data_IF_068471528645
#
_entry.id   IF_068471528645
#
_cell.length_a   1.000
_cell.length_b   1.000
_cell.length_c   1.000
_cell.angle_alpha   90.00
_cell.angle_beta   90.00
_cell.angle_gamma   90.00
#
_symmetry.space_group_name_H-M   'P 1'
#
loop_
_entity.id
_entity.type
_entity.pdbx_description
1 polymer ?
#
# COMPACT_ATOMS: atom_id res chain seq x y z
N UNK A 1 -25.60 -4.08 -0.28
CA UNK A 1 -25.00 -4.60 -1.94
C UNK A 1 -23.60 -3.94 -1.59
N UNK A 2 -22.67 -4.79 -1.94
CA UNK A 2 -21.04 -4.79 -2.21
C UNK A 2 -20.77 -4.31 -3.59
N UNK A 3 -20.69 -2.78 -3.85
CA UNK A 3 -20.58 -2.18 -5.24
C UNK A 3 -19.45 -2.52 -6.49
N UNK A 4 -18.02 -2.91 -5.49
CA UNK A 4 -17.29 -3.51 -5.61
C UNK A 4 -16.84 -5.29 -6.11
N UNK A 5 -17.86 -6.03 -6.01
CA UNK A 5 -18.10 -7.29 -6.44
C UNK A 5 -19.06 -7.38 -7.96
N UNK A 6 -18.78 -8.43 -8.59
CA UNK A 6 -19.33 -8.82 -9.69
C UNK A 6 -21.19 -8.87 -9.33
N UNK A 7 -21.87 -8.01 -9.98
CA UNK A 7 -23.49 -7.56 -9.60
C UNK A 7 -23.66 -7.02 -8.62
N UNK A 8 -22.57 -6.51 -7.67
CA UNK A 8 -22.96 -5.77 -6.15
C UNK A 8 -23.32 -6.68 -5.59
N UNK A 9 -23.28 -7.91 -5.41
CA UNK A 9 -23.70 -9.07 -4.75
C UNK A 9 -23.11 -9.29 -3.36
N UNK A 10 -23.28 -8.88 -2.19
CA UNK A 10 -22.58 -9.36 -0.59
C UNK A 10 -22.38 -10.90 -0.84
N UNK A 11 -21.13 -11.02 -0.02
CA UNK A 11 -20.46 -12.12 -0.05
C UNK A 11 -19.44 -12.66 -0.41
N UNK A 12 -19.08 -12.29 -1.67
CA UNK A 12 -18.36 -12.73 -2.87
C UNK A 12 -16.93 -12.23 -2.17
N UNK A 13 -16.44 -11.49 -1.54
CA UNK A 13 -15.77 -10.52 -1.82
C UNK A 13 -14.63 -11.19 0.23
N UNK A 14 -13.89 -11.80 0.05
CA UNK A 14 -13.50 -11.83 1.88
C UNK A 14 -12.86 -10.97 2.48
N UNK A 15 -13.52 -10.08 3.72
CA UNK A 15 -12.83 -9.33 4.67
C UNK A 15 -11.55 -9.24 4.55
N UNK A 16 -10.95 -10.43 4.24
CA UNK A 16 -9.28 -10.19 4.92
C UNK A 16 -8.49 -10.72 3.09
N UNK A 17 -9.06 -9.96 2.07
CA UNK A 17 -8.45 -10.53 0.87
C UNK A 17 -7.22 -10.57 0.92
N UNK A 18 -6.23 -10.02 0.81
CA UNK A 18 -4.88 -9.72 1.33
C UNK A 18 -4.22 -11.38 1.99
N UNK A 19 -4.99 -11.63 3.13
CA UNK A 19 -4.93 -13.26 3.82
C UNK A 19 -5.50 -14.25 3.50
N UNK A 20 -6.59 -14.00 2.54
CA UNK A 20 -7.08 -15.30 2.59
C UNK A 20 -6.50 -16.26 0.95
N UNK A 21 -6.20 -14.68 -0.08
CA UNK A 21 -5.75 -15.12 -0.76
C UNK A 21 -4.00 -15.76 -0.89
N UNK A 22 -3.48 -15.11 0.08
CA UNK A 22 -1.80 -15.76 0.07
C UNK A 22 -1.75 -16.90 0.99
N UNK A 23 -2.92 -17.23 1.97
CA UNK A 23 -2.87 -18.25 2.52
C UNK A 23 -3.27 -19.42 1.29
N UNK A 24 -4.18 -19.00 0.34
CA UNK A 24 -4.42 -20.04 -0.53
C UNK A 24 -3.40 -20.48 -1.52
N UNK A 25 -2.32 -18.99 -2.16
CA UNK A 25 -1.28 -19.35 -2.92
C UNK A 25 -0.21 -20.15 -2.10
N UNK A 26 0.16 -20.15 -0.83
CA UNK A 26 0.91 -20.84 -0.02
C UNK A 26 0.77 -22.16 -0.18
N UNK A 27 -0.66 -22.55 -0.17
CA UNK A 27 -0.81 -23.73 0.20
C UNK A 27 -0.83 -24.63 -0.84
N UNK A 28 -1.18 -23.72 -2.21
CA UNK A 28 -1.04 -24.46 -3.29
C UNK A 28 0.64 -24.75 -4.13
N UNK A 29 1.29 -23.02 -4.00
CA UNK A 29 2.37 -23.26 -4.02
C UNK A 29 3.45 -23.13 -2.85
N UNK A 30 3.80 -23.64 -2.47
CA UNK A 30 4.60 -23.36 -0.81
C UNK A 30 5.92 -22.84 -1.19
N UNK A 31 6.99 -23.13 -2.27
CA UNK A 31 7.88 -22.45 -2.44
C UNK A 31 7.96 -20.93 -3.25
N UNK A 32 7.21 -20.57 -3.52
CA UNK A 32 6.75 -19.17 -4.27
C UNK A 32 6.90 -18.41 -3.20
N UNK A 33 7.73 -17.00 -3.52
CA UNK A 33 7.74 -15.91 -3.09
C UNK A 33 6.31 -15.19 -3.03
N UNK A 34 5.90 -14.90 -1.66
CA UNK A 34 4.72 -14.26 -1.90
C UNK A 34 4.80 -12.26 -1.17
N UNK A 35 4.99 -11.77 -2.00
CA UNK A 35 4.87 -10.12 -1.74
C UNK A 35 4.11 -9.21 -1.93
N UNK A 36 3.77 -8.82 -0.52
CA UNK A 36 2.10 -8.37 -0.79
C UNK A 36 2.60 -6.54 -0.26
N UNK A 37 1.66 -6.02 -0.95
CA UNK A 37 1.45 -4.64 -1.47
C UNK A 37 -0.13 -3.84 -1.37
N UNK A 38 -0.20 -2.93 -1.30
CA UNK A 38 -1.17 -1.58 -1.57
C UNK A 38 -1.28 -1.68 -0.35
N UNK A 39 -2.88 -0.43 -0.27
CA UNK A 39 -3.76 -0.13 0.95
C UNK A 39 -3.23 -0.68 2.35
N UNK A 40 -4.17 -1.98 1.95
CA UNK A 40 -4.54 -3.21 3.02
C UNK A 40 -3.29 -3.65 3.79
N UNK A 41 -2.05 -4.01 2.96
CA UNK A 41 -0.89 -4.43 3.26
C UNK A 41 0.01 -3.45 4.03
N UNK A 42 -0.08 -1.90 3.58
CA UNK A 42 0.86 -0.80 3.74
C UNK A 42 0.16 -0.50 5.67
N UNK A 43 -1.40 -0.57 5.28
CA UNK A 43 -2.02 0.37 6.84
C UNK A 43 -1.77 -0.44 7.76
N UNK A 44 -1.05 -2.37 7.12
CA UNK A 44 -1.39 -3.49 8.61
C UNK A 44 -0.03 -3.43 9.00
N UNK A 45 0.78 -3.16 8.16
CA UNK A 45 2.08 -3.48 8.86
C UNK A 45 2.47 -3.97 10.09
N UNK A 46 2.27 -2.84 10.87
CA UNK A 46 2.63 -3.30 11.85
C UNK A 46 1.35 -3.75 12.96
N UNK A 47 1.31 -3.51 14.30
CA UNK A 47 0.41 -4.06 15.12
C UNK A 47 -0.32 -3.07 14.94
N UNK A 48 -1.86 -3.49 14.50
CA UNK A 48 -3.73 -2.56 14.34
C UNK A 48 -4.17 -2.68 14.78
N UNK A 49 -4.90 -1.98 15.14
CA UNK A 49 -6.54 -1.95 15.22
C UNK A 49 -7.29 -2.96 14.26
N UNK A 50 -8.10 -4.19 14.66
CA UNK A 50 -8.92 -4.40 13.02
C UNK A 50 -9.98 -3.92 14.03
N UNK A 51 -11.06 -3.11 13.35
CA UNK A 51 -12.38 -2.82 13.71
C UNK A 51 -13.20 -3.71 13.51
N UNK A 52 -13.45 -5.03 12.78
CA UNK A 52 -14.51 -5.92 12.45
C UNK A 52 -14.61 -6.49 13.93
N UNK A 53 -12.61 -7.15 13.94
CA UNK A 53 -12.63 -8.07 15.08
C UNK A 53 -12.83 -6.78 16.84
N UNK A 54 -12.52 -6.04 16.65
CA UNK A 54 -12.55 -5.21 17.78
C UNK A 54 -11.69 -4.91 18.82
N UNK A 55 -10.05 -5.79 17.92
CA UNK A 55 -9.15 -6.20 18.64
C UNK A 55 -7.74 -5.48 18.13
N UNK A 56 -7.02 -5.34 18.96
CA UNK A 56 -5.53 -5.17 17.95
C UNK A 56 -4.71 -6.70 17.64
N UNK A 57 -4.81 -6.44 16.28
CA UNK A 57 -4.12 -7.61 15.42
C UNK A 57 -2.24 -7.45 15.05
N UNK A 58 -1.69 -8.64 15.44
CA UNK A 58 -0.03 -8.28 14.65
C UNK A 58 -0.66 -8.09 13.03
N UNK A 59 0.73 -7.76 12.83
CA UNK A 59 1.19 -7.41 11.65
C UNK A 59 0.89 -8.35 10.61
N UNK A 60 0.24 -7.83 9.30
CA UNK A 60 -0.70 -8.83 8.05
C UNK A 60 0.68 -9.63 7.44
N UNK A 61 1.93 -9.39 7.54
CA UNK A 61 3.21 -10.29 7.31
C UNK A 61 2.90 -11.80 8.06
N UNK A 62 2.36 -11.89 9.08
CA UNK A 62 2.18 -13.06 9.22
C UNK A 62 1.13 -14.00 9.64
N UNK A 63 0.12 -12.95 9.38
CA UNK A 63 -1.12 -13.49 9.36
C UNK A 63 -1.75 -14.57 7.77
N UNK A 64 -0.75 -13.32 6.66
CA UNK A 64 -0.61 -14.01 5.62
C UNK A 64 0.28 -14.62 5.20
N UNK A 65 1.33 -15.20 5.72
CA UNK A 65 2.64 -15.94 5.60
C UNK A 65 3.03 -14.99 5.07
N UNK A 66 3.03 -14.35 4.27
CA UNK A 66 3.76 -13.85 3.07
C UNK A 66 5.54 -13.21 3.40
N UNK A 67 6.36 -13.18 2.52
CA UNK A 67 7.41 -13.25 2.51
C UNK A 67 8.48 -11.88 2.59
N UNK A 68 7.57 -11.08 2.16
CA UNK A 68 8.10 -9.60 1.75
C UNK A 68 6.73 -8.79 1.65
N UNK A 69 6.67 -7.50 2.19
CA UNK A 69 5.70 -6.59 2.31
C UNK A 69 6.27 -5.24 1.89
N UNK A 70 5.79 -4.86 0.28
CA UNK A 70 6.32 -3.19 0.04
C UNK A 70 4.91 -1.85 0.69
N UNK A 71 5.35 -1.61 1.56
CA UNK A 71 4.33 -0.37 1.84
C UNK A 71 4.32 1.16 1.33
N UNK A 72 3.62 2.20 1.13
CA UNK A 72 3.55 3.17 0.57
C UNK A 72 3.00 2.86 -1.10
N UNK A 73 3.71 4.56 -1.75
CA UNK A 73 3.54 3.99 -3.43
C UNK A 73 4.77 3.14 -3.72
N UNK A 74 4.36 1.80 -4.15
CA UNK A 74 5.56 0.52 -4.32
C UNK A 74 6.40 0.55 -6.15
N UNK A 75 6.19 1.54 -7.21
CA UNK A 75 6.35 1.11 -8.10
C UNK A 75 8.10 0.76 -8.13
N UNK A 76 8.76 2.01 -8.18
CA UNK A 76 10.17 1.79 -7.33
C UNK A 76 10.51 0.59 -6.94
N UNK A 77 10.03 -0.34 -5.72
CA UNK A 77 10.15 -1.40 -4.93
C UNK A 77 10.17 -2.79 -5.93
N UNK A 78 8.39 -2.41 -6.77
CA UNK A 78 8.44 -3.50 -7.63
C UNK A 78 9.44 -3.94 -8.37
N UNK A 79 9.42 -2.92 -9.51
CA UNK A 79 10.85 -2.75 -10.28
C UNK A 79 12.07 -3.97 -9.75
N UNK A 80 12.46 -2.96 -8.65
CA UNK A 80 13.92 -3.62 -8.44
C UNK A 80 13.49 -4.76 -7.42
N UNK A 81 12.58 -5.41 -7.38
CA UNK A 81 12.08 -7.24 -6.86
C UNK A 81 11.72 -7.85 -7.90
N UNK A 82 10.86 -7.28 -8.77
CA UNK A 82 10.64 -8.03 -9.79
C UNK A 82 12.30 -8.35 -10.80
N UNK A 83 12.84 -7.35 -10.87
CA UNK A 83 14.77 -7.25 -11.51
C UNK A 83 14.83 -8.67 -10.71
N UNK A 84 15.29 -8.60 -9.11
CA UNK A 84 16.14 -9.13 -8.51
C UNK A 84 15.85 -10.82 -8.73
N UNK A 85 14.54 -11.03 -8.37
CA UNK A 85 13.62 -12.11 -8.44
C UNK A 85 14.33 -12.59 -9.92
N UNK A 86 13.67 -12.18 -11.13
CA UNK A 86 14.05 -12.68 -12.64
C UNK A 86 15.88 -12.78 -12.65
N UNK A 87 16.63 -12.17 -11.94
CA UNK A 87 17.80 -12.78 -12.01
C UNK A 87 18.16 -13.96 -11.15
N UNK A 88 17.16 -14.29 -10.50
CA UNK A 88 17.46 -15.58 -9.42
C UNK A 88 17.44 -15.92 -8.15
N UNK A 89 17.77 -14.52 -7.89
CA UNK A 89 18.95 -13.93 -6.35
C UNK A 89 17.08 -14.61 -5.61
N UNK A 90 17.49 -14.60 -3.96
CA UNK A 90 16.67 -14.88 -3.22
C UNK A 90 15.75 -13.95 -2.54
N UNK A 91 14.74 -14.20 -1.96
CA UNK A 91 13.59 -13.30 -1.01
C UNK A 91 14.60 -12.26 0.19
N UNK A 92 15.57 -13.04 0.47
CA UNK A 92 16.06 -12.46 1.55
C UNK A 92 17.22 -11.67 1.06
N UNK A 93 17.96 -11.32 -0.20
CA UNK A 93 17.86 -10.55 -0.94
C UNK A 93 18.06 -9.44 -0.58
N UNK A 94 16.48 -9.23 -0.77
CA UNK A 94 15.48 -7.94 -1.05
C UNK A 94 15.69 -6.92 0.44
N UNK A 95 15.95 -7.87 1.65
CA UNK A 95 15.85 -6.79 2.71
C UNK A 95 16.67 -5.62 2.92
N UNK A 96 17.22 -5.40 1.88
CA UNK A 96 18.33 -3.89 1.69
C UNK A 96 17.14 -3.52 1.28
N UNK A 97 16.28 -3.01 0.09
CA UNK A 97 15.44 -2.47 -0.50
C UNK A 97 14.57 -1.16 1.03
N UNK A 98 14.61 -0.14 0.40
CA UNK A 98 13.65 0.90 1.06
C UNK A 98 12.03 0.57 0.64
N UNK A 99 10.96 0.75 1.66
CA UNK A 99 9.80 0.72 1.46
C UNK A 99 9.44 -0.53 1.86
N UNK A 100 10.11 -1.52 1.82
CA UNK A 100 9.97 -3.12 2.66
C UNK A 100 9.82 -3.38 4.13
N UNK A 101 9.01 -4.10 4.30
CA UNK A 101 8.96 -5.06 5.23
C UNK A 101 9.00 -6.27 5.31
N UNK A 102 9.72 -7.03 6.06
CA UNK A 102 10.29 -8.37 6.47
C UNK A 102 10.21 -8.89 7.83
N UNK A 103 10.51 -9.83 7.84
CA UNK A 103 10.51 -10.67 9.28
C UNK A 103 11.52 -11.71 9.60
N UNK A 104 11.88 -11.01 10.44
CA UNK A 104 13.47 -12.32 11.32
C UNK A 104 13.32 -12.61 12.51
N UNK A 105 14.21 -13.78 12.60
CA UNK A 105 14.00 -14.36 14.52
C UNK A 105 14.46 -13.60 15.15
N UNK A 106 14.35 -13.62 16.53
CA UNK A 106 14.93 -12.55 17.83
C UNK A 106 16.62 -13.25 17.93
N UNK A 107 16.85 -14.11 17.69
CA UNK A 107 18.40 -14.74 17.08
C UNK A 107 19.09 -14.06 16.06
N UNK A 108 18.41 -13.35 15.29
CA UNK A 108 19.31 -13.20 13.49
C UNK A 108 19.67 -11.89 14.07
N UNK A 109 20.85 -11.59 12.87
CA UNK A 109 21.03 -10.13 13.45
C UNK A 109 20.13 -9.04 12.89
N UNK A 110 20.05 -8.02 14.08
CA UNK A 110 19.35 -6.95 14.04
C UNK A 110 20.12 -5.55 13.52
N UNK A 111 19.58 -4.97 12.51
CA UNK A 111 20.15 -3.64 11.70
C UNK A 111 20.12 -2.77 13.13
N UNK A 112 21.45 -1.67 12.88
CA UNK A 112 22.07 -1.26 13.47
C UNK A 112 20.69 -0.10 13.51
N UNK A 113 21.17 1.14 14.46
CA UNK A 113 20.53 2.23 14.43
C UNK A 113 19.02 2.54 13.87
N UNK A 114 18.26 1.71 15.16
CA UNK A 114 16.71 1.40 14.40
C UNK A 114 16.08 2.17 15.75
N UNK A 115 15.31 2.16 15.43
CA UNK A 115 13.96 2.67 16.05
C UNK A 115 13.23 2.20 16.69
N UNK A 116 13.09 1.16 17.84
CA UNK A 116 12.30 0.07 18.30
C UNK A 116 10.65 0.59 18.82
N UNK A 117 9.37 -0.17 18.03
CA UNK A 117 8.82 -0.01 18.83
C UNK A 117 8.32 -0.63 20.50
N UNK A 118 7.20 -0.12 21.01
CA UNK A 118 6.69 -1.01 21.62
C UNK A 118 5.79 -2.62 21.24
N UNK A 119 6.51 -3.44 21.57
CA UNK A 119 5.65 -4.51 20.89
C UNK A 119 4.50 -4.87 20.29
N UNK A 120 4.21 -6.23 20.04
CA UNK A 120 2.97 -6.41 19.76
C UNK A 120 2.17 -6.50 21.03
N UNK A 121 2.71 -7.41 21.60
CA UNK A 121 1.97 -7.82 23.42
C UNK A 121 1.43 -6.74 23.70
N UNK A 122 2.67 -5.66 24.07
CA UNK A 122 2.68 -4.45 24.56
C UNK A 122 1.20 -3.45 24.23
N UNK A 123 1.54 -3.25 22.83
CA UNK A 123 0.44 -2.29 22.04
C UNK A 123 -1.08 -3.36 22.06
N UNK A 124 -0.87 -4.59 21.93
CA UNK A 124 -2.58 -5.14 22.26
C UNK A 124 -2.99 -4.59 23.59
N UNK A 125 -1.91 -4.55 25.04
CA UNK A 125 -2.51 -4.74 25.64
C UNK A 125 -2.74 -3.55 26.73
N UNK A 126 -2.18 -1.89 26.14
CA UNK A 126 -1.92 -1.09 26.39
C UNK A 126 -2.49 0.22 25.40
N UNK A 127 -3.09 1.02 25.72
CA UNK A 127 -3.82 1.81 24.61
C UNK A 127 -2.50 2.86 24.34
N UNK A 128 -1.49 3.33 25.37
CA UNK A 128 -0.50 4.24 25.56
C UNK A 128 0.92 3.64 24.78
N UNK A 129 0.84 2.50 25.03
CA UNK A 129 1.67 1.73 24.22
C UNK A 129 1.53 1.89 22.21
N UNK A 130 -0.07 1.41 22.23
CA UNK A 130 -0.72 1.60 20.97
C UNK A 130 0.03 3.50 20.69
N UNK A 131 -0.63 4.03 21.04
CA UNK A 131 -0.24 5.89 20.65
C UNK A 131 1.23 5.92 20.47
N UNK A 132 1.90 5.71 21.71
CA UNK A 132 3.68 5.44 21.01
C UNK A 132 3.86 5.23 19.66
N UNK A 133 3.44 4.11 19.49
CA UNK A 133 3.78 3.10 18.42
C UNK A 133 3.39 3.79 17.20
N UNK A 134 2.33 4.10 16.91
CA UNK A 134 1.84 5.24 15.93
C UNK A 134 2.49 6.39 15.87
N UNK A 135 2.66 7.09 16.92
CA UNK A 135 3.13 8.10 16.76
C UNK A 135 4.76 8.25 16.39
N UNK A 136 5.28 7.42 16.62
CA UNK A 136 7.08 7.00 16.23
C UNK A 136 6.79 6.36 14.74
N UNK A 137 6.06 5.33 13.85
CA UNK A 137 5.53 5.64 12.81
C UNK A 137 5.21 6.31 11.96
N UNK A 138 4.53 7.52 12.34
CA UNK A 138 4.41 8.50 11.64
C UNK A 138 5.40 9.87 11.80
N UNK A 139 6.48 9.90 12.45
CA UNK A 139 7.81 10.47 12.96
C UNK A 139 8.65 9.78 12.03
N UNK A 140 8.87 8.41 11.82
CA UNK A 140 9.85 7.92 10.97
C UNK A 140 9.03 7.43 9.52
N UNK A 141 7.87 7.83 9.12
CA UNK A 141 7.06 8.23 7.89
C UNK A 141 8.04 9.00 6.61
N UNK A 142 9.15 9.95 7.15
CA UNK A 142 10.04 10.62 6.13
C UNK A 142 10.67 10.34 5.22
N UNK A 143 10.84 9.98 3.38
CA UNK A 143 11.65 9.33 2.90
C UNK A 143 12.81 10.01 2.98
N UNK A 144 13.11 11.07 3.85
CA UNK A 144 15.20 11.60 3.63
C UNK A 144 15.61 10.86 4.74
N UNK A 145 14.60 11.37 6.23
CA UNK A 145 15.04 11.27 7.51
C UNK A 145 14.64 10.09 8.31
N UNK A 146 13.42 9.64 7.93
CA UNK A 146 13.31 8.63 8.23
C UNK A 146 14.09 6.99 8.50
N UNK A 147 14.21 6.07 9.88
CA UNK A 147 14.84 5.49 10.54
C UNK A 147 14.13 4.10 9.96
N UNK A 148 15.33 2.76 9.97
CA UNK A 148 14.71 1.77 10.04
C UNK A 148 13.80 1.29 11.50
N UNK A 149 12.67 0.96 11.32
CA UNK A 149 11.26 0.89 12.74
C UNK A 149 11.65 -0.57 12.64
N UNK A 150 11.69 -1.42 14.04
CA UNK A 150 11.59 -2.44 14.49
C UNK A 150 9.92 -2.64 15.55
N UNK A 151 9.39 -3.98 15.36
CA UNK A 151 8.37 -4.20 16.17
C UNK A 151 8.63 -6.01 16.72
N UNK A 152 8.57 -6.35 18.18
CA UNK A 152 8.47 -7.45 18.33
C UNK A 152 7.45 -7.88 18.14
N UNK A 153 7.51 -9.66 17.41
CA UNK A 153 5.75 -10.47 17.90
C UNK A 153 6.38 -11.60 18.37
N UNK A 154 6.13 -11.90 19.26
CA UNK A 154 6.94 -13.13 20.24
C UNK A 154 8.48 -13.49 19.61
N UNK A 155 8.82 -14.60 19.35
CA UNK A 155 9.91 -14.90 18.67
C UNK A 155 10.48 -14.23 17.23
N UNK A 156 9.68 -13.27 16.81
CA UNK A 156 10.37 -13.04 15.36
C UNK A 156 10.37 -11.27 15.97
N UNK A 157 11.10 -10.77 15.05
CA UNK A 157 11.02 -9.17 14.63
C UNK A 157 10.56 -8.83 13.56
N UNK A 158 9.65 -7.90 13.54
CA UNK A 158 9.26 -7.18 12.17
C UNK A 158 10.12 -6.17 11.86
N UNK A 159 10.97 -5.99 11.06
CA UNK A 159 11.62 -4.76 10.35
C UNK A 159 10.88 -4.22 9.65
N UNK A 160 11.16 -2.95 9.54
CA UNK A 160 10.57 -1.72 8.24
C UNK A 160 11.72 -1.06 7.67
N UNK A 161 11.95 -1.13 6.74
CA UNK A 161 13.05 -0.40 6.06
C UNK A 161 12.34 1.51 6.00
N UNK A 162 13.41 2.19 6.16
CA UNK A 162 13.14 3.54 5.63
C UNK A 162 11.96 3.17 4.57
N UNK A 163 11.01 5.01 4.46
CA UNK A 163 10.64 4.70 2.94
C UNK A 163 11.07 4.63 1.94
N UNK A 164 10.67 4.52 0.99
CA UNK A 164 11.17 4.89 -0.65
C UNK A 164 10.76 6.16 -0.74
N UNK A 165 11.98 6.67 -1.41
CA UNK A 165 12.17 8.15 -2.28
C UNK A 165 10.62 8.04 -3.06
N UNK A 166 9.90 9.61 -2.84
CA UNK A 166 8.86 9.25 -4.03
C UNK A 166 9.06 9.56 -5.15
N UNK A 167 8.06 9.88 -6.31
CA UNK A 167 8.81 10.04 -7.24
C UNK A 167 8.45 10.97 -7.73
N UNK A 168 9.41 11.55 -8.76
CA UNK A 168 9.46 12.68 -9.44
C UNK A 168 8.27 13.33 -10.67
N UNK A 169 8.31 13.87 -10.78
CA UNK A 169 7.30 14.61 -11.95
C UNK A 169 7.45 13.70 -13.18
N UNK A 170 8.58 13.13 -13.96
CA UNK A 170 8.69 12.28 -14.67
C UNK A 170 8.37 10.86 -14.83
N UNK A 171 8.86 10.76 -13.28
CA UNK A 171 7.88 9.24 -12.89
C UNK A 171 6.75 9.28 -13.41
N UNK A 172 6.43 9.74 -12.30
CA UNK A 172 4.43 9.73 -11.95
C UNK A 172 4.03 10.42 -13.36
N UNK A 173 4.44 11.62 -14.31
CA UNK A 173 3.81 10.98 -15.93
C UNK A 173 3.88 10.10 -16.28
N UNK A 174 4.99 9.18 -16.72
CA UNK A 174 5.04 8.06 -17.29
C UNK A 174 4.41 7.02 -16.43
N UNK A 175 4.51 6.96 -15.13
CA UNK A 175 3.34 6.22 -14.45
C UNK A 175 1.80 6.01 -14.79
N UNK A 176 1.41 7.25 -15.23
CA UNK A 176 0.00 7.38 -15.52
C UNK A 176 -0.25 7.92 -17.34
N UNK A 177 1.08 7.66 -17.87
CA UNK A 177 0.95 7.35 -19.46
C UNK A 177 0.71 5.93 -19.75
N UNK A 178 0.81 5.02 -19.01
CA UNK A 178 0.68 3.39 -19.07
C UNK A 178 -0.93 3.56 -19.38
N UNK A 179 -0.75 1.89 -20.49
CA UNK A 179 -1.92 1.82 -21.21
C UNK A 179 -3.27 1.12 -19.97
N UNK A 180 -3.80 1.86 -19.38
CA UNK A 180 -4.79 1.49 -18.11
C UNK A 180 -6.09 1.09 -19.25
N UNK A 181 -6.28 -0.01 -19.12
CA UNK A 181 -7.67 -0.63 -19.46
C UNK A 181 -9.05 0.13 -18.66
N UNK A 182 -8.75 0.75 -17.65
CA UNK A 182 -10.25 1.72 -17.28
C UNK A 182 -11.25 1.26 -17.36
N UNK A 183 -11.32 -0.26 -17.26
CA UNK A 183 -12.41 -1.23 -17.37
C UNK A 183 -12.10 -2.39 -16.39
N UNK A 184 -13.39 -3.04 -16.07
CA UNK A 184 -13.39 -4.34 -15.15
C UNK A 184 -13.13 -5.36 -15.97
N UNK A 185 -12.21 -6.94 -15.75
CA UNK A 185 -12.37 -7.70 -17.04
C UNK A 185 -13.33 -7.95 -17.49
N UNK A 186 -14.16 -8.78 -18.67
CA UNK A 186 -14.63 -8.89 -19.43
C UNK A 186 -15.74 -10.08 -18.25
N UNK A 187 -14.69 -10.89 -18.31
CA UNK A 187 -15.30 -12.11 -17.49
C UNK A 187 -16.51 -11.64 -16.25
N UNK A 188 -16.55 -10.04 -15.74
CA UNK A 188 -17.59 -10.17 -14.93
C UNK A 188 -19.11 -9.32 -15.75
N UNK A 189 -18.57 -9.13 -17.46
CA UNK A 189 -20.04 -9.01 -17.56
C UNK A 189 -21.59 -10.04 -17.63
N UNK A 190 -20.82 -10.93 -17.91
CA UNK A 190 -22.26 -11.65 -18.14
C UNK A 190 -23.00 -12.06 -16.38
N UNK A 191 -21.85 -11.58 -15.21
CA UNK A 191 -22.08 -11.72 -14.16
C UNK A 191 -22.88 -10.17 -13.24
N UNK A 192 -22.72 -9.33 -14.29
CA UNK A 192 -23.28 -8.12 -14.03
C UNK A 192 -22.36 -7.13 -13.96
N UNK A 193 -21.43 -7.10 -14.51
CA UNK A 193 -20.12 -6.12 -14.10
C UNK A 193 -19.88 -5.92 -13.06
N UNK A 194 -19.47 -5.07 -11.98
CA UNK A 194 -18.48 -4.31 -11.07
C UNK A 194 -19.54 -3.02 -11.02
N UNK A 195 -20.17 -2.57 -10.38
CA UNK A 195 -20.52 -0.96 -10.38
C UNK A 195 -19.98 0.11 -9.94
N UNK A 196 -19.03 -0.04 -8.80
CA UNK A 196 -17.95 0.73 -8.52
C UNK A 196 -17.14 1.41 -9.16
N UNK A 197 -17.15 0.54 -10.63
CA UNK A 197 -16.03 1.33 -11.55
C UNK A 197 -16.78 2.64 -11.59
N UNK A 198 -18.09 2.50 -11.76
CA UNK A 198 -18.90 4.00 -12.25
C UNK A 198 -18.33 5.44 -12.09
N UNK A 199 -17.96 4.83 -10.25
CA UNK A 199 -17.76 6.05 -9.67
C UNK A 199 -16.05 6.65 -10.07
N UNK A 200 -15.41 5.74 -10.43
CA UNK A 200 -13.83 6.34 -10.51
C UNK A 200 -13.54 5.91 -12.11
N UNK A 201 -13.85 5.89 -13.11
CA UNK A 201 -13.70 5.47 -14.19
C UNK A 201 -13.16 6.61 -14.98
N UNK A 202 -13.72 7.71 -14.65
CA UNK A 202 -13.19 9.07 -15.54
C UNK A 202 -12.34 10.46 -14.21
N UNK A 203 -11.67 9.18 -13.29
CA UNK A 203 -10.85 10.17 -12.38
C UNK A 203 -9.40 10.92 -12.83
N UNK A 204 -9.12 11.77 -12.68
CA UNK A 204 -7.48 11.80 -12.49
C UNK A 204 -7.10 12.22 -11.36
N UNK A 205 -5.71 11.48 -11.04
CA UNK A 205 -4.79 12.23 -10.26
C UNK A 205 -3.99 12.99 -9.98
N UNK A 206 -3.93 13.76 -9.70
CA UNK A 206 -3.08 14.97 -9.84
C UNK A 206 -1.62 14.88 -9.21
N UNK A 207 -1.79 14.93 -7.67
CA UNK A 207 -0.67 14.79 -7.20
C UNK A 207 -0.78 13.40 -5.99
N UNK A 208 0.05 13.35 -5.31
CA UNK A 208 0.53 12.04 -4.24
C UNK A 208 0.86 12.75 -3.47
N UNK A 209 0.70 12.19 -2.22
CA UNK A 209 1.22 13.06 -1.08
C UNK A 209 0.45 13.66 -0.39
N UNK A 210 0.37 13.91 1.24
CA UNK A 210 -0.38 14.96 1.85
C UNK A 210 0.30 15.56 2.94
N UNK A 211 0.47 17.11 3.06
CA UNK A 211 1.68 17.38 4.35
C UNK A 211 0.31 17.47 5.08
N UNK A 212 -1.16 17.55 5.01
CA UNK A 212 -1.73 18.07 6.29
C UNK A 212 -1.78 16.98 7.60
N UNK A 213 -1.09 15.76 7.25
CA UNK A 213 -1.18 15.03 8.62
C UNK A 213 -2.51 14.69 9.38
N UNK A 214 -3.78 14.78 9.21
CA UNK A 214 -4.59 14.88 9.23
C UNK A 214 -5.55 13.64 10.58
N UNK A 215 -5.36 13.00 11.88
CA UNK A 215 -5.44 12.67 12.67
C UNK A 215 -6.60 11.39 12.31
N UNK A 216 -7.46 11.77 11.07
CA UNK A 216 -8.36 10.49 11.06
C UNK A 216 -7.98 10.22 9.44
N UNK A 217 -7.06 10.56 8.77
CA UNK A 217 -6.67 10.29 7.37
C UNK A 217 -5.22 9.47 7.33
N UNK A 218 -5.37 8.39 6.50
CA UNK A 218 -4.61 7.63 6.61
C UNK A 218 -3.61 7.47 5.31
N UNK A 219 -3.94 9.06 4.11
CA UNK A 219 -3.52 9.35 3.44
C UNK A 219 -1.78 9.65 3.14
N UNK A 220 -1.17 10.57 3.91
CA UNK A 220 -0.01 11.12 4.51
C UNK A 220 0.66 9.37 4.85
N UNK A 221 -0.31 8.80 5.79
CA UNK A 221 0.26 7.55 6.52
C UNK A 221 0.95 6.44 5.22
N UNK A 222 -0.29 6.66 4.32
CA UNK A 222 0.23 5.30 3.07
C UNK A 222 1.28 5.79 2.05
N UNK A 223 0.87 7.36 1.77
CA UNK A 223 2.09 8.06 0.49
C UNK A 223 2.21 8.50 0.84
N UNK A 224 2.68 8.89 2.08
CA UNK A 224 3.63 10.19 2.78
C UNK A 224 2.91 11.33 2.84
N UNK A 225 4.14 11.96 3.32
CA UNK A 225 3.95 13.44 3.67
C UNK A 225 4.56 14.41 2.55
N UNK A 226 5.58 13.57 1.60
CA UNK A 226 6.09 14.41 0.75
C UNK A 226 5.09 14.45 -0.44
N UNK A 227 4.39 15.80 -0.99
CA UNK A 227 3.80 16.30 -1.74
C UNK A 227 4.15 16.54 -3.67
N UNK A 228 3.90 15.30 -3.96
CA UNK A 228 4.77 15.02 -5.61
C UNK A 228 3.63 15.50 -6.34
N UNK A 229 4.06 16.10 -7.92
CA UNK A 229 2.95 16.09 -8.88
C UNK A 229 3.07 15.93 -10.05
N UNK A 230 2.03 15.69 -11.16
CA UNK A 230 2.20 15.46 -12.18
C UNK A 230 2.82 16.83 -12.89
N UNK A 231 2.96 16.68 -14.31
CA UNK A 231 2.77 17.40 -14.85
C UNK A 231 1.77 18.05 -15.75
N UNK A 232 1.59 19.21 -16.10
CA UNK A 232 0.20 19.97 -16.54
C UNK A 232 -0.08 19.21 -18.05
N UNK A 233 1.11 18.96 -19.07
CA UNK A 233 0.80 18.48 -19.88
C UNK A 233 0.40 17.15 -19.87
N UNK A 234 1.10 15.83 -18.77
CA UNK A 234 0.25 14.68 -18.29
C UNK A 234 -1.00 14.55 -18.10
N UNK A 235 -1.49 15.80 -17.24
CA UNK A 235 -2.96 15.87 -16.81
C UNK A 235 -3.49 15.96 -18.26
N UNK A 236 -3.36 16.82 -19.26
CA UNK A 236 -4.15 16.96 -20.27
C UNK A 236 -4.00 16.49 -21.28
N UNK A 237 -3.44 15.26 -21.80
CA UNK A 237 -3.41 14.01 -22.29
C UNK A 237 -4.19 12.83 -21.47
N UNK A 238 -4.21 12.90 -20.29
CA UNK A 238 -5.04 11.94 -19.82
C UNK A 238 -6.52 12.34 -20.13
N UNK A 239 -6.59 13.62 -19.64
CA UNK A 239 -8.66 13.75 -20.15
C UNK A 239 -8.31 13.69 -21.40
N UNK A 240 -7.86 14.65 -22.11
CA UNK A 240 -8.26 13.83 -24.11
C UNK A 240 -8.07 13.06 -23.91
N UNK A 241 -7.81 11.69 -23.37
CA UNK A 241 -7.47 10.52 -23.75
C UNK A 241 -9.00 9.57 -23.19
N UNK A 242 -9.60 10.27 -22.50
CA UNK A 242 -11.32 10.11 -22.48
C UNK A 242 -12.34 10.18 -23.23
N UNK A 243 -11.93 11.25 -24.37
CA UNK A 243 -12.92 11.64 -25.30
C UNK A 243 -12.77 10.43 -26.62
N UNK A 244 -11.95 9.52 -26.45
CA UNK A 244 -11.73 8.22 -27.34
C UNK A 244 -12.62 7.03 -26.86
N UNK A 245 -12.67 7.28 -25.39
CA UNK A 245 -13.58 6.29 -25.06
C UNK A 245 -14.92 6.12 -24.68
N UNK A 246 -15.89 5.22 -25.54
CA UNK A 246 -17.37 5.32 -26.20
C UNK A 246 -17.85 5.15 -24.52
N UNK A 247 -17.41 5.35 -23.27
CA UNK A 247 -18.39 5.21 -22.05
C UNK A 247 -18.41 6.76 -21.77
N UNK A 248 -17.25 7.38 -22.54
CA UNK A 248 -17.21 8.92 -21.55
C UNK A 248 -18.42 9.79 -22.13
N UNK A 249 -19.14 10.52 -20.93
CA UNK A 249 -20.12 11.44 -21.03
C UNK A 249 -19.86 12.78 -20.85
N UNK A 250 -18.77 13.07 -21.30
CA UNK A 250 -18.10 14.55 -21.03
C UNK A 250 -17.84 14.95 -19.70
N UNK A 251 -17.99 14.28 -18.77
CA UNK A 251 -17.85 14.67 -17.16
C UNK A 251 -16.46 13.39 -17.17
N UNK A 252 -15.57 14.58 -15.77
CA UNK A 252 -14.56 13.94 -14.85
C UNK A 252 -14.96 13.61 -13.86
N UNK A 253 -15.11 12.27 -13.17
CA UNK A 253 -16.04 11.91 -12.17
C UNK A 253 -15.46 13.13 -11.05
N UNK A 254 -13.84 12.46 -10.83
CA UNK A 254 -13.19 12.86 -9.75
C UNK A 254 -12.00 14.05 -10.08
N UNK A 255 -11.22 14.93 -9.84
CA UNK A 255 -9.74 15.84 -9.89
C UNK A 255 -9.63 15.14 -8.57
N UNK A 256 -8.77 14.44 -8.30
CA UNK A 256 -8.04 13.65 -7.10
C UNK A 256 -6.82 14.50 -6.60
N UNK A 257 -7.32 15.46 -5.59
CA UNK A 257 -6.57 16.76 -5.09
C UNK A 257 -5.89 16.52 -3.24
N UNK A 258 -4.80 16.41 -2.97
CA UNK A 258 -4.50 16.67 -1.48
C UNK A 258 -4.45 18.15 -1.54
N UNK A 259 -4.72 18.27 -0.24
CA UNK A 259 -4.37 20.01 -0.12
C UNK A 259 -3.34 20.23 -0.89
N UNK A 260 -2.77 21.54 -1.21
CA UNK A 260 -1.44 21.97 -2.07
C UNK A 260 -1.05 23.12 -1.65
N UNK A 261 0.24 23.59 -1.03
CA UNK A 261 0.51 24.61 -1.02
C UNK A 261 0.13 25.63 -1.80
N UNK A 262 -0.60 25.54 -2.76
CA UNK A 262 -1.09 26.39 -3.90
C UNK A 262 -2.59 26.72 -3.20
N UNK A 263 -2.99 26.33 -2.75
CA UNK A 263 -4.64 26.44 -1.81
C UNK A 263 -4.80 27.00 -0.44
N UNK A 264 -3.43 27.79 -0.35
CA UNK A 264 -3.45 28.57 0.99
C UNK A 264 -3.23 29.88 0.58
#
# INVERSE_FOLDING_TARGET
DDAYTAGGKNGRRPDRAVTVYCNIIRKLYPDSPIIIGGLEASLRRFAHYDYWKNEVMPSIIFDSKADLLVYGMGELQTIEIAKRLSEGYPVESLYDIRGVCYKIRTDDYVPKSVVELPSYERVKEDKRDYAIASRRELEEADAVRGKTLIQRHGKYILVQNPPMQPLDTKQLDYVYSLPYERWYPKCYESLGGVPGINEVLFSITHNRGCFGACNFCSLAFHQGRAVTVRSEKSIIEEAESFLDNPRFKGYICLLYTSPSPRDS
#
